data_IF_861125514347
#
_entry.id   IF_861125514347
#
_cell.length_a   1.000
_cell.length_b   1.000
_cell.length_c   1.000
_cell.angle_alpha   90.00
_cell.angle_beta   90.00
_cell.angle_gamma   90.00
#
_symmetry.space_group_name_H-M   'P 1'
#
loop_
_entity.id
_entity.type
_entity.pdbx_description
1 polymer ?
#
# COMPACT_ATOMS: atom_id res chain seq x y z
N UNK A 1 13.97 -0.76 -34.52
CA UNK A 1 13.97 -1.85 -34.74
C UNK A 1 12.49 -2.52 -35.11
N UNK A 2 12.16 -4.28 -34.77
CA UNK A 2 10.97 -4.64 -34.81
C UNK A 2 10.71 -4.36 -33.64
N UNK A 3 9.02 -3.68 -33.27
CA UNK A 3 9.14 -3.78 -31.87
C UNK A 3 9.00 -5.25 -31.24
N UNK A 4 9.01 -4.98 -29.82
CA UNK A 4 9.06 -5.93 -28.76
C UNK A 4 8.19 -5.30 -27.34
N UNK A 5 7.77 -6.77 -26.69
CA UNK A 5 7.41 -6.27 -25.59
C UNK A 5 8.09 -5.30 -24.44
N UNK A 6 7.29 -4.03 -23.77
CA UNK A 6 8.05 -3.24 -23.51
C UNK A 6 8.54 -2.01 -24.41
N UNK A 7 8.42 -2.05 -25.78
CA UNK A 7 8.68 -1.32 -26.54
C UNK A 7 7.99 0.26 -26.58
N UNK A 8 7.93 1.06 -26.82
CA UNK A 8 6.51 2.15 -27.32
C UNK A 8 6.35 2.49 -28.98
N UNK A 9 5.34 2.13 -29.64
CA UNK A 9 4.93 2.61 -30.42
C UNK A 9 4.28 3.44 -30.85
N UNK A 10 4.37 4.27 -31.86
CA UNK A 10 3.48 5.67 -31.81
C UNK A 10 2.88 5.25 -33.28
N UNK A 11 1.61 4.96 -32.99
CA UNK A 11 0.60 4.47 -34.04
C UNK A 11 -0.61 5.19 -34.38
N UNK A 12 -0.82 5.71 -35.79
CA UNK A 12 -1.96 6.28 -36.21
C UNK A 12 -3.18 4.68 -36.08
N UNK A 13 -4.47 4.59 -36.03
CA UNK A 13 -5.69 3.80 -36.31
C UNK A 13 -7.28 3.99 -36.46
N UNK A 14 -7.38 3.77 -37.59
CA UNK A 14 -9.15 3.85 -37.92
C UNK A 14 -9.93 2.12 -37.14
N UNK A 15 -10.72 2.39 -36.11
CA UNK A 15 -11.52 1.14 -35.79
C UNK A 15 -12.53 0.94 -36.50
N UNK A 16 -13.14 -0.30 -37.00
CA UNK A 16 -14.54 -0.28 -38.00
C UNK A 16 -15.31 -1.45 -37.15
N UNK A 17 -16.29 -1.58 -37.30
CA UNK A 17 -17.26 -2.70 -36.96
C UNK A 17 -17.95 -3.13 -38.41
N UNK A 18 -18.14 -4.27 -38.60
CA UNK A 18 -19.02 -4.79 -39.81
C UNK A 18 -18.62 -3.76 -41.32
N UNK A 19 -16.79 -3.22 -41.04
CA UNK A 19 -16.51 -2.33 -42.17
C UNK A 19 -16.80 -0.88 -42.02
N UNK A 20 -17.85 -0.28 -41.05
CA UNK A 20 -18.05 1.50 -40.94
C UNK A 20 -17.03 1.64 -39.41
N UNK A 21 -16.47 2.43 -40.13
CA UNK A 21 -15.99 3.48 -38.82
C UNK A 21 -16.56 3.83 -37.57
N UNK A 22 -16.73 3.31 -36.24
CA UNK A 22 -16.85 4.23 -35.47
C UNK A 22 -16.68 5.30 -34.31
N UNK A 23 -17.17 5.92 -34.00
CA UNK A 23 -17.17 6.87 -32.78
C UNK A 23 -15.97 6.65 -32.18
N UNK A 24 -14.98 8.03 -31.75
CA UNK A 24 -13.91 7.34 -30.84
C UNK A 24 -13.12 5.87 -30.99
N UNK A 25 -13.48 4.96 -32.58
CA UNK A 25 -12.15 4.32 -32.59
C UNK A 25 -10.83 4.80 -33.48
N UNK A 26 -10.84 5.98 -33.27
CA UNK A 26 -9.66 6.49 -34.41
C UNK A 26 -8.65 7.20 -33.40
N UNK A 27 -7.57 7.19 -33.35
CA UNK A 27 -6.24 8.21 -32.93
C UNK A 27 -5.32 8.19 -33.68
N UNK A 28 -4.86 9.56 -33.96
CA UNK A 28 -3.65 9.87 -34.72
C UNK A 28 -2.16 10.40 -33.31
N UNK A 29 -0.99 9.89 -34.08
CA UNK A 29 0.15 10.02 -33.18
C UNK A 29 -0.01 9.54 -32.04
N UNK A 30 -0.67 8.40 -31.32
CA UNK A 30 -1.05 7.64 -30.61
C UNK A 30 0.14 6.85 -29.75
N UNK A 31 0.89 7.34 -28.90
CA UNK A 31 1.99 6.73 -27.97
C UNK A 31 1.65 5.39 -27.23
N UNK A 32 2.00 4.12 -27.89
CA UNK A 32 1.50 2.94 -26.91
C UNK A 32 2.50 2.13 -26.82
N UNK A 33 2.92 1.87 -25.44
CA UNK A 33 3.91 0.74 -24.82
C UNK A 33 3.49 -0.23 -25.38
N UNK A 34 4.01 -1.55 -25.47
CA UNK A 34 3.23 -2.67 -26.22
C UNK A 34 3.68 -3.49 -24.11
N UNK A 35 2.46 -4.30 -24.38
CA UNK A 35 2.32 -4.77 -22.91
C UNK A 35 1.50 -4.10 -21.62
N UNK A 36 1.54 -2.45 -21.83
CA UNK A 36 0.93 -1.97 -20.77
C UNK A 36 -0.46 -1.77 -20.46
N UNK A 37 -1.37 -2.85 -21.29
CA UNK A 37 -2.17 -3.16 -21.32
C UNK A 37 -3.74 -1.86 -21.06
N UNK A 38 -3.24 -1.08 -21.94
CA UNK A 38 -4.27 0.20 -21.76
C UNK A 38 -4.75 0.12 -23.11
N UNK A 39 -4.63 -0.82 -24.27
CA UNK A 39 -5.98 -0.63 -25.23
C UNK A 39 -6.54 -2.02 -24.70
N UNK A 40 -7.49 -2.65 -25.57
CA UNK A 40 -8.12 -3.58 -25.82
C UNK A 40 -7.43 -4.96 -25.60
N UNK A 41 -7.85 -5.78 -24.67
CA UNK A 41 -7.12 -7.08 -25.00
C UNK A 41 -6.73 -7.87 -26.38
N UNK A 42 -5.72 -7.88 -26.52
CA UNK A 42 -5.43 -8.72 -27.85
C UNK A 42 -4.64 -7.58 -29.15
N UNK A 43 -5.15 -6.31 -28.55
CA UNK A 43 -4.69 -5.31 -29.60
C UNK A 43 -2.84 -5.03 -29.43
N UNK A 44 -2.26 -4.79 -28.42
CA UNK A 44 -1.01 -4.52 -28.30
C UNK A 44 -0.18 -5.78 -28.86
N UNK A 45 -0.71 -7.19 -28.59
CA UNK A 45 -0.17 -8.62 -28.66
C UNK A 45 0.35 -8.15 -30.32
N UNK A 46 -0.69 -8.01 -31.45
CA UNK A 46 -0.72 -7.88 -32.90
C UNK A 46 0.24 -7.04 -33.40
N UNK A 47 0.78 -5.89 -32.73
CA UNK A 47 1.81 -5.26 -32.95
C UNK A 47 3.21 -5.56 -33.30
N UNK A 48 3.62 -6.69 -31.99
CA UNK A 48 4.58 -7.17 -32.43
C UNK A 48 5.40 -7.36 -32.95
N UNK A 49 6.77 -7.35 -33.24
CA UNK A 49 6.98 -7.57 -34.62
C UNK A 49 6.74 -6.93 -35.45
N UNK A 50 5.99 -5.79 -35.35
CA UNK A 50 5.98 -4.41 -36.12
C UNK A 50 7.18 -3.12 -36.22
N UNK A 51 7.61 -2.82 -37.24
CA UNK A 51 7.99 -1.36 -37.96
C UNK A 51 7.39 -0.50 -37.98
N UNK A 52 8.69 0.96 -38.23
CA UNK A 52 7.96 1.87 -38.18
C UNK A 52 7.80 1.73 -40.11
N UNK A 53 7.02 2.53 -40.29
CA UNK A 53 6.36 2.46 -41.55
C UNK A 53 4.82 1.49 -42.12
N UNK A 54 5.15 0.12 -41.21
CA UNK A 54 4.43 -1.00 -41.40
C UNK A 54 2.61 -0.63 -41.19
N UNK A 55 2.22 -0.67 -41.72
CA UNK A 55 0.73 -0.77 -42.26
C UNK A 55 0.25 -2.21 -41.66
N UNK A 56 -0.82 -2.37 -40.89
CA UNK A 56 -1.79 -3.65 -40.21
C UNK A 56 -2.76 -3.66 -40.09
N UNK A 57 -3.60 -4.47 -40.05
CA UNK A 57 -4.71 -4.78 -39.91
C UNK A 57 -5.15 -5.30 -38.63
N UNK A 58 -5.77 -5.23 -37.43
CA UNK A 58 -5.49 -5.87 -35.86
C UNK A 58 -7.09 -5.99 -35.85
N UNK A 59 -7.45 -7.20 -35.50
CA UNK A 59 -8.54 -7.88 -34.90
C UNK A 59 -9.09 -7.72 -33.59
N UNK A 60 -9.89 -7.37 -33.02
CA UNK A 60 -9.78 -7.55 -31.47
C UNK A 60 -11.57 -7.46 -30.89
N UNK A 61 -11.65 -8.40 -29.98
CA UNK A 61 -13.38 -8.46 -29.64
C UNK A 61 -13.14 -7.72 -28.47
N UNK A 62 -13.79 -7.05 -28.37
CA UNK A 62 -14.16 -6.07 -27.26
C UNK A 62 -14.90 -6.91 -26.14
N UNK A 63 -14.43 -6.60 -24.66
CA UNK A 63 -14.98 -7.02 -23.30
C UNK A 63 -16.25 -7.12 -23.51
N UNK A 64 -17.01 -8.13 -22.88
CA UNK A 64 -18.62 -7.83 -22.46
C UNK A 64 -18.78 -7.30 -21.72
N UNK A 65 -17.93 -6.59 -20.34
CA UNK A 65 -17.86 -5.31 -19.37
C UNK A 65 -17.46 -4.05 -20.13
N UNK A 66 -17.26 -3.65 -21.32
CA UNK A 66 -16.74 -2.37 -21.34
C UNK A 66 -18.14 -1.40 -21.81
N UNK A 67 -17.63 -0.40 -21.13
CA UNK A 67 -17.77 0.72 -20.45
C UNK A 67 -18.95 1.65 -21.94
N UNK A 68 -18.37 1.13 -23.22
CA UNK A 68 -19.97 1.81 -24.12
C UNK A 68 -20.09 0.48 -24.35
N UNK A 69 -21.13 0.07 -24.06
CA UNK A 69 -22.18 -0.42 -24.26
C UNK A 69 -22.29 -0.68 -25.94
N UNK A 70 -22.43 -0.20 -26.92
CA UNK A 70 -22.58 -0.54 -28.14
C UNK A 70 -21.33 -0.96 -29.02
N UNK A 71 -20.35 -1.17 -28.17
CA UNK A 71 -19.31 -1.84 -28.59
C UNK A 71 -18.83 -3.20 -27.87
N UNK A 72 -19.29 -3.38 -26.43
CA UNK A 72 -19.05 -4.47 -25.58
C UNK A 72 -19.72 -5.65 -26.59
N UNK A 73 -18.65 -6.84 -26.30
CA UNK A 73 -19.27 -8.14 -26.95
C UNK A 73 -18.69 -8.30 -28.60
N UNK A 74 -18.61 -7.19 -29.11
CA UNK A 74 -18.06 -6.75 -30.72
C UNK A 74 -17.22 -7.02 -31.16
N UNK A 75 -16.52 -7.80 -32.67
CA UNK A 75 -15.87 -7.72 -32.93
C UNK A 75 -15.53 -6.64 -33.81
N UNK A 76 -14.07 -5.97 -33.72
CA UNK A 76 -13.79 -4.95 -34.63
C UNK A 76 -12.24 -5.23 -35.41
N UNK A 77 -12.11 -4.45 -35.98
CA UNK A 77 -10.99 -4.21 -36.90
C UNK A 77 -10.49 -2.86 -36.95
N UNK A 78 -9.57 -2.89 -36.70
CA UNK A 78 -8.00 -1.90 -36.79
C UNK A 78 -7.42 -1.72 -37.93
N UNK A 79 -7.48 -0.66 -38.53
CA UNK A 79 -6.27 -0.20 -39.20
C UNK A 79 -5.30 0.93 -38.64
N UNK A 80 -4.10 -0.08 -38.36
CA UNK A 80 -3.20 0.49 -37.88
C UNK A 80 -1.96 1.16 -38.72
N UNK A 81 -1.51 2.82 -38.52
CA UNK A 81 -0.40 2.81 -39.21
C UNK A 81 0.81 2.97 -38.04
N UNK A 82 1.85 1.89 -37.52
CA UNK A 82 3.42 2.83 -36.81
C UNK A 82 3.80 3.71 -37.62
N UNK A 83 3.95 4.51 -37.05
CA UNK A 83 5.30 5.88 -37.65
C UNK A 83 6.70 5.31 -37.18
N UNK A 84 5.96 5.03 -35.49
CA UNK A 84 7.35 5.31 -34.51
C UNK A 84 7.47 3.95 -33.81
N UNK A 85 8.89 3.27 -33.35
CA UNK A 85 8.86 2.42 -32.42
C UNK A 85 10.58 2.55 -31.84
N UNK A 86 9.76 3.44 -30.76
CA UNK A 86 11.20 3.34 -29.78
C UNK A 86 10.96 2.48 -28.41
N UNK A 87 12.62 2.24 -28.24
CA UNK A 87 12.90 1.43 -26.98
C UNK A 87 13.18 2.27 -25.60
N UNK A 88 12.44 1.74 -24.75
CA UNK A 88 13.20 2.35 -23.24
C UNK A 88 14.66 2.45 -23.25
N UNK A 89 15.41 3.82 -23.50
CA UNK A 89 16.63 3.93 -22.77
C UNK A 89 16.89 3.13 -21.48
N UNK A 90 17.80 3.37 -21.21
CA UNK A 90 18.53 2.86 -19.72
C UNK A 90 18.56 4.31 -19.31
N UNK A 91 17.73 4.27 -18.27
CA UNK A 91 18.00 5.73 -17.25
C UNK A 91 19.17 5.69 -16.48
N UNK A 92 20.10 6.30 -16.36
CA UNK A 92 21.59 6.11 -15.66
C UNK A 92 20.37 6.97 -14.36
N UNK A 93 20.53 6.83 -13.25
CA UNK A 93 20.38 7.37 -12.20
C UNK A 93 21.34 8.41 -11.69
N UNK A 94 21.52 9.30 -11.84
CA UNK A 94 22.53 10.57 -11.84
C UNK A 94 22.17 11.95 -11.79
N UNK A 95 22.55 13.24 -11.92
CA UNK A 95 22.30 14.52 -11.37
C UNK A 95 21.43 15.31 -12.62
N UNK A 96 21.53 14.23 -14.21
CA UNK A 96 21.09 14.99 -14.69
C UNK A 96 19.54 14.49 -14.95
N UNK A 97 19.27 13.22 -14.43
CA UNK A 97 18.05 12.45 -14.51
C UNK A 97 17.47 13.55 -12.83
N UNK A 98 18.17 13.69 -11.90
CA UNK A 98 17.18 14.78 -10.89
C UNK A 98 17.06 15.80 -11.37
N UNK A 99 17.47 16.97 -12.23
CA UNK A 99 17.24 18.14 -13.11
C UNK A 99 16.11 18.20 -13.71
N UNK A 100 15.91 16.86 -14.56
CA UNK A 100 14.46 16.65 -15.22
C UNK A 100 13.48 16.28 -14.42
N UNK A 101 13.99 16.08 -13.19
CA UNK A 101 12.47 16.09 -12.30
C UNK A 101 12.39 17.65 -11.26
N UNK A 102 13.20 18.15 -11.53
CA UNK A 102 13.13 19.47 -10.54
C UNK A 102 14.35 20.16 -9.54
N UNK A 103 15.08 19.12 -9.29
CA UNK A 103 16.16 19.09 -8.40
C UNK A 103 17.43 18.86 -8.62
N UNK A 104 18.45 19.73 -7.85
CA UNK A 104 19.64 20.23 -7.77
C UNK A 104 20.32 19.58 -8.47
N UNK A 105 20.28 17.70 -7.57
CA UNK A 105 21.50 16.59 -7.52
C UNK A 105 20.53 15.84 -7.48
N UNK A 106 21.42 14.80 -7.27
CA UNK A 106 20.92 12.99 -7.38
C UNK A 106 20.99 13.51 -5.92
N UNK A 107 22.05 13.84 -5.64
CA UNK A 107 22.31 13.63 -3.93
C UNK A 107 20.71 14.25 -3.03
N UNK A 108 20.48 15.53 -3.59
CA UNK A 108 18.89 15.35 -3.16
C UNK A 108 17.52 14.68 -3.50
N UNK A 109 17.67 14.39 -4.78
CA UNK A 109 16.67 13.17 -5.04
C UNK A 109 16.67 11.87 -4.11
N UNK A 110 17.83 11.85 -3.45
CA UNK A 110 18.37 10.73 -2.61
C UNK A 110 17.80 10.87 -1.06
N UNK A 111 18.06 11.77 -0.82
CA UNK A 111 17.31 12.52 0.77
C UNK A 111 15.69 12.84 0.73
N UNK A 112 15.53 12.91 -0.33
CA UNK A 112 14.05 13.34 -0.27
C UNK A 112 13.37 11.85 -0.57
N UNK A 113 13.97 10.85 -1.59
CA UNK A 113 13.37 9.67 -1.39
C UNK A 113 13.55 9.39 -0.16
N UNK A 114 14.43 9.36 0.83
CA UNK A 114 14.87 8.72 2.23
C UNK A 114 13.65 9.39 2.86
N UNK A 115 13.67 10.34 3.05
CA UNK A 115 12.64 11.28 4.12
C UNK A 115 11.18 10.53 3.77
N UNK A 116 11.08 10.27 2.46
CA UNK A 116 9.53 9.71 1.95
C UNK A 116 9.34 8.56 2.87
N UNK A 117 10.68 7.73 2.29
CA UNK A 117 10.71 6.04 3.15
C UNK A 117 11.10 6.11 4.48
N UNK A 118 11.54 6.72 5.26
CA UNK A 118 11.60 6.79 6.68
C UNK A 118 9.96 7.52 7.05
N UNK A 119 9.43 8.42 6.60
CA UNK A 119 8.20 8.84 7.69
C UNK A 119 7.13 8.13 7.38
N UNK A 120 7.19 6.79 5.68
CA UNK A 120 6.22 5.88 5.67
C UNK A 120 6.24 4.54 6.59
N UNK A 121 7.67 4.50 7.02
CA UNK A 121 8.47 3.44 7.94
C UNK A 121 7.95 3.73 9.26
N UNK A 122 8.44 4.73 9.48
CA UNK A 122 8.34 5.44 10.74
C UNK A 122 6.49 5.24 11.04
N UNK A 123 5.70 5.61 9.92
CA UNK A 123 4.26 6.09 10.28
C UNK A 123 3.45 4.32 10.76
N UNK A 124 4.28 3.32 9.68
CA UNK A 124 4.29 1.87 10.07
C UNK A 124 4.40 1.40 11.57
N UNK A 125 5.72 1.59 11.76
CA UNK A 125 6.26 1.39 13.19
C UNK A 125 5.21 2.09 14.34
N UNK A 126 5.08 3.08 14.03
CA UNK A 126 4.38 4.06 14.99
C UNK A 126 2.93 3.01 15.16
N UNK A 127 1.95 2.89 14.28
CA UNK A 127 0.84 2.21 14.39
C UNK A 127 1.15 0.82 15.09
N UNK A 128 1.99 0.07 14.75
CA UNK A 128 2.02 -1.35 15.23
C UNK A 128 2.32 -1.49 16.84
N UNK A 129 3.53 0.12 17.03
CA UNK A 129 3.84 -0.04 18.62
C UNK A 129 2.76 0.59 19.40
N UNK A 130 2.14 1.21 18.81
CA UNK A 130 0.35 1.91 19.44
C UNK A 130 -0.23 1.01 19.70
N UNK A 131 -0.45 0.27 18.54
CA UNK A 131 -1.45 -1.24 18.92
C UNK A 131 -1.32 -2.12 19.55
N UNK A 132 0.52 -2.84 19.37
CA UNK A 132 0.51 -3.80 20.88
C UNK A 132 0.37 -2.89 21.90
N UNK A 133 0.73 -1.20 22.19
CA UNK A 133 0.49 -0.93 23.90
C UNK A 133 -0.92 -0.65 23.93
N UNK A 134 -1.98 -0.51 23.39
CA UNK A 134 -3.31 -0.84 23.42
C UNK A 134 -3.92 -1.82 23.83
N UNK A 135 -3.53 -3.06 23.05
CA UNK A 135 -3.67 -4.03 23.45
C UNK A 135 -2.92 -5.12 24.78
N UNK A 136 -1.98 -4.64 24.96
CA UNK A 136 -1.48 -4.71 26.47
C UNK A 136 -2.47 -4.11 27.41
N UNK A 137 -2.86 -2.54 27.13
CA UNK A 137 -3.46 -2.34 28.26
C UNK A 137 -5.04 -2.56 28.09
N UNK A 138 -5.42 -3.35 27.11
CA UNK A 138 -7.32 -4.00 26.83
C UNK A 138 -6.77 -5.33 27.87
N UNK A 139 -5.80 -5.88 27.57
CA UNK A 139 -5.65 -7.33 28.52
C UNK A 139 -5.76 -6.94 29.83
N UNK A 140 -4.66 -6.17 30.31
CA UNK A 140 -4.69 -5.34 31.63
C UNK A 140 -5.63 -4.76 32.30
N UNK A 141 -6.25 -3.88 31.32
CA UNK A 141 -7.89 -3.64 32.34
C UNK A 141 -8.75 -3.58 31.93
N UNK A 142 -9.18 -4.60 32.87
CA UNK A 142 -10.62 -5.63 32.25
C UNK A 142 -11.74 -4.94 33.39
N UNK A 143 -12.72 -4.26 32.80
CA UNK A 143 -14.10 -3.28 33.71
C UNK A 143 -15.02 -3.57 32.13
N UNK A 144 -16.30 -3.62 33.01
CA UNK A 144 -17.26 -3.27 32.50
C UNK A 144 -17.64 -1.51 32.42
N UNK A 145 -17.85 -1.51 30.85
CA UNK A 145 -17.64 -0.15 30.21
C UNK A 145 -18.91 0.59 30.51
N UNK A 146 -19.36 1.80 30.54
CA UNK A 146 -20.48 2.33 30.64
C UNK A 146 -21.71 2.11 29.08
N UNK A 147 -22.73 1.54 29.55
CA UNK A 147 -23.37 0.81 28.50
C UNK A 147 -23.78 1.63 27.40
N UNK A 148 -24.46 3.56 27.78
CA UNK A 148 -24.64 4.33 27.36
C UNK A 148 -23.69 5.14 25.78
N UNK A 149 -22.25 4.91 26.36
CA UNK A 149 -21.01 5.25 25.81
C UNK A 149 -20.84 4.16 24.80
N UNK A 150 -21.04 2.75 25.53
CA UNK A 150 -20.92 1.78 24.58
C UNK A 150 -21.63 1.75 23.84
N UNK A 151 -23.19 1.52 23.69
CA UNK A 151 -24.45 2.17 22.73
C UNK A 151 -23.94 3.34 21.67
N UNK A 152 -23.57 4.50 22.02
CA UNK A 152 -22.88 5.68 21.31
C UNK A 152 -22.20 5.27 20.34
N UNK A 153 -20.97 4.76 20.73
CA UNK A 153 -19.53 4.08 20.12
C UNK A 153 -20.05 3.31 18.79
N UNK A 154 -21.07 2.49 19.40
CA UNK A 154 -21.67 1.01 18.76
C UNK A 154 -22.35 1.58 17.11
N UNK A 155 -23.06 2.94 18.01
CA UNK A 155 -23.89 3.54 16.62
C UNK A 155 -23.22 4.24 16.09
N UNK A 156 -22.13 5.42 16.45
CA UNK A 156 -21.25 5.71 15.05
C UNK A 156 -20.47 4.68 14.26
N UNK A 157 -19.57 3.64 15.25
CA UNK A 157 -19.11 2.83 14.31
C UNK A 157 -20.33 1.89 12.94
N UNK A 158 -21.78 1.71 13.38
CA UNK A 158 -22.78 1.11 12.86
C UNK A 158 -23.34 1.88 11.54
N UNK A 159 -23.38 3.32 11.92
CA UNK A 159 -23.81 4.40 10.94
C UNK A 159 -22.71 4.53 9.79
N UNK A 160 -21.53 4.57 10.10
CA UNK A 160 -20.18 4.39 9.49
C UNK A 160 -20.30 3.48 8.21
N UNK A 161 -20.20 1.94 8.75
CA UNK A 161 -20.10 0.72 8.03
C UNK A 161 -21.21 0.62 7.21
N UNK A 162 -22.64 1.32 7.30
CA UNK A 162 -23.72 1.05 6.71
C UNK A 162 -23.54 2.49 5.52
N UNK A 163 -22.76 3.09 5.59
CA UNK A 163 -22.72 4.11 5.14
C UNK A 163 -21.75 4.19 3.62
N UNK A 164 -21.02 3.08 4.03
CA UNK A 164 -19.96 2.38 3.38
C UNK A 164 -20.04 1.45 2.44
N UNK A 165 -21.15 0.54 3.07
CA UNK A 165 -21.47 -0.28 2.14
C UNK A 165 -22.77 -0.03 1.37
N UNK A 166 -23.32 1.07 1.43
CA UNK A 166 -24.11 1.95 0.26
C UNK A 166 -23.82 2.26 -0.75
N UNK A 167 -22.31 3.31 0.10
CA UNK A 167 -21.58 4.31 -1.18
C UNK A 167 -20.70 2.66 -1.98
N UNK A 168 -20.33 1.75 -1.80
CA UNK A 168 -19.68 0.75 -2.55
C UNK A 168 -21.05 -0.13 -3.30
N UNK A 169 -21.98 0.24 -2.38
CA UNK A 169 -23.29 -0.40 -3.69
C UNK A 169 -23.24 -2.49 -2.63
N UNK A 170 -22.79 -2.50 -2.03
CA UNK A 170 -22.49 -3.92 -1.37
C UNK A 170 -23.41 -4.38 -0.20
N UNK A 171 -23.55 -5.50 0.22
CA UNK A 171 -24.21 -5.68 1.89
C UNK A 171 -23.24 -6.50 2.39
N UNK A 172 -23.78 -6.64 3.36
CA UNK A 172 -22.44 -7.37 4.34
C UNK A 172 -22.79 -9.08 3.97
N UNK A 173 -23.77 -9.69 3.32
CA UNK A 173 -23.01 -11.04 2.34
C UNK A 173 -22.20 -11.18 1.88
N UNK A 174 -21.82 -9.87 0.60
CA UNK A 174 -20.78 -9.66 -0.16
C UNK A 174 -19.27 -9.62 0.80
N UNK A 175 -19.46 -8.96 2.12
CA UNK A 175 -18.24 -9.47 3.25
C UNK A 175 -17.83 -10.73 3.78
N UNK A 176 -18.84 -11.46 3.13
CA UNK A 176 -18.66 -13.13 3.71
C UNK A 176 -19.21 -13.03 5.33
N UNK A 177 -20.00 -11.90 5.74
CA UNK A 177 -20.62 -11.97 7.11
C UNK A 177 -22.56 -11.91 7.19
N UNK A 178 -22.93 -11.95 8.18
CA UNK A 178 -24.73 -11.48 8.31
C UNK A 178 -24.22 -10.18 9.23
N UNK A 179 -25.58 -9.93 9.08
CA UNK A 179 -25.66 -8.19 9.66
C UNK A 179 -25.92 -8.80 11.59
N UNK A 180 -26.29 -9.81 11.83
CA UNK A 180 -26.10 -10.33 13.14
C UNK A 180 -24.68 -10.48 13.91
N UNK A 181 -24.20 -11.29 13.02
CA UNK A 181 -22.59 -11.39 13.54
C UNK A 181 -22.06 -10.47 13.42
N UNK A 182 -21.87 -9.25 12.23
CA UNK A 182 -21.40 -7.79 11.97
C UNK A 182 -21.53 -7.02 13.40
N UNK A 183 -22.86 -6.59 13.38
CA UNK A 183 -23.32 -6.81 14.69
C UNK A 183 -22.77 -7.04 16.08
N UNK A 184 -22.75 -8.36 16.72
CA UNK A 184 -22.08 -8.64 17.78
C UNK A 184 -20.41 -8.18 17.87
N UNK A 185 -19.92 -8.72 16.34
CA UNK A 185 -18.26 -7.99 16.47
C UNK A 185 -17.95 -6.43 16.37
N UNK A 186 -18.37 -5.34 15.78
CA UNK A 186 -18.96 -4.00 16.08
C UNK A 186 -19.09 -3.94 17.99
N UNK A 187 -19.85 -4.28 18.61
CA UNK A 187 -20.44 -4.27 19.72
C UNK A 187 -19.07 -4.70 20.69
N UNK A 188 -18.73 -5.86 20.26
CA UNK A 188 -17.13 -5.87 20.90
C UNK A 188 -16.11 -5.15 20.54
N UNK A 189 -16.33 -4.15 19.33
CA UNK A 189 -14.90 -3.83 19.27
C UNK A 189 -15.73 -2.12 19.82
N UNK A 190 -16.59 -1.61 20.34
CA UNK A 190 -17.72 -0.35 21.10
C UNK A 190 -17.27 -0.70 22.33
N UNK A 191 -17.40 -1.45 22.52
CA UNK A 191 -16.84 -1.89 23.99
C UNK A 191 -15.58 -1.96 24.67
N UNK A 192 -14.66 -2.12 23.96
CA UNK A 192 -12.89 -2.09 23.78
C UNK A 192 -12.47 -0.88 23.99
N UNK A 193 -13.08 -0.15 22.41
CA UNK A 193 -12.69 1.27 22.39
C UNK A 193 -13.75 2.38 23.26
N UNK A 194 -14.56 1.99 24.15
CA UNK A 194 -15.05 2.91 25.12
C UNK A 194 -13.94 2.69 26.40
N UNK A 195 -13.65 0.91 26.43
CA UNK A 195 -12.93 1.20 27.95
C UNK A 195 -11.41 1.47 27.70
N UNK A 196 -10.69 1.95 26.24
CA UNK A 196 -9.09 2.07 26.39
C UNK A 196 -9.45 2.88 26.23
N UNK A 197 -10.27 4.07 25.88
CA UNK A 197 -10.66 5.65 25.79
C UNK A 197 -10.70 6.20 27.09
N UNK A 198 -11.23 5.38 27.76
CA UNK A 198 -11.45 5.72 29.52
C UNK A 198 -10.28 5.34 30.05
N UNK A 199 -9.68 4.32 29.90
CA UNK A 199 -8.22 3.76 30.29
C UNK A 199 -7.04 4.82 30.22
N UNK A 200 -7.15 5.46 28.87
CA UNK A 200 -6.06 7.00 28.35
C UNK A 200 -6.34 7.85 28.80
N UNK A 201 -7.78 7.84 28.99
CA UNK A 201 -8.35 9.61 30.05
C UNK A 201 -8.14 9.49 31.23
N UNK A 202 -7.94 8.42 31.77
CA UNK A 202 -7.21 8.30 33.47
C UNK A 202 -5.71 8.68 33.46
N UNK A 203 -5.35 7.96 32.57
CA UNK A 203 -3.96 7.93 32.58
C UNK A 203 -3.19 9.73 31.91
N UNK A 204 -3.90 10.42 31.00
CA UNK A 204 -3.85 11.41 30.70
C UNK A 204 -4.18 12.24 31.74
N UNK A 205 -4.85 12.26 32.42
CA UNK A 205 -5.39 13.39 33.79
C UNK A 205 -4.47 12.93 34.77
N UNK A 206 -3.95 11.83 35.07
CA UNK A 206 -2.48 11.61 36.12
C UNK A 206 -1.38 12.20 35.73
N UNK A 207 -1.28 12.21 33.98
CA UNK A 207 -0.01 12.62 33.99
C UNK A 207 0.18 14.01 33.62
N UNK A 208 -0.93 14.20 33.83
CA UNK A 208 -1.16 16.28 33.27
C UNK A 208 -1.18 16.39 32.00
N UNK A 209 -1.28 15.30 31.38
CA UNK A 209 -1.46 15.63 29.76
C UNK A 209 -2.41 16.79 28.99
N UNK A 210 -2.40 17.45 28.58
CA UNK A 210 -3.33 18.34 27.70
C UNK A 210 -3.40 18.91 26.29
N UNK A 211 -4.12 18.65 25.65
CA UNK A 211 -3.54 19.38 23.94
C UNK A 211 -3.67 20.97 24.40
N UNK A 212 -2.96 21.91 23.95
CA UNK A 212 -2.68 22.79 23.91
C UNK A 212 -3.52 23.30 22.73
N UNK A 213 -4.01 24.88 22.90
CA UNK A 213 -4.61 25.29 21.69
C UNK A 213 -3.77 25.65 20.24
N UNK A 214 -2.34 26.32 20.60
CA UNK A 214 -1.32 25.46 19.91
C UNK A 214 -1.43 24.68 18.64
N UNK A 215 -1.37 23.58 19.58
CA UNK A 215 -1.41 22.28 18.59
C UNK A 215 -2.83 21.74 18.34
N UNK A 216 -3.87 22.54 18.50
CA UNK A 216 -4.87 22.30 18.36
C UNK A 216 -5.42 23.17 16.56
N UNK A 217 -4.63 24.25 16.95
CA UNK A 217 -4.92 24.89 15.67
C UNK A 217 -3.58 24.70 14.52
N UNK A 218 -2.72 23.98 15.09
CA UNK A 218 -1.89 22.98 14.01
C UNK A 218 -2.37 21.73 13.13
N UNK A 219 -3.08 21.13 14.09
CA UNK A 219 -3.94 19.87 13.74
C UNK A 219 -5.18 20.30 13.25
N UNK A 220 -6.09 21.25 13.31
CA UNK A 220 -6.58 21.93 12.02
C UNK A 220 -6.03 22.36 10.41
N UNK A 221 -4.70 23.07 10.85
CA UNK A 221 -4.21 23.46 9.32
C UNK A 221 -4.15 21.95 8.72
N UNK A 222 -3.18 20.48 9.63
CA UNK A 222 -2.78 19.80 8.79
C UNK A 222 -4.23 19.01 7.99
N UNK A 223 -5.19 19.04 8.98
CA UNK A 223 -6.64 18.34 8.38
C UNK A 223 -7.48 19.60 7.65
N UNK A 224 -7.19 20.80 6.88
CA UNK A 224 -7.28 21.12 6.40
C UNK A 224 -6.65 21.18 5.34
N UNK A 225 -5.07 20.60 4.91
CA UNK A 225 -4.50 20.50 4.15
C UNK A 225 -4.43 19.00 3.17
N UNK A 226 -5.79 18.37 4.18
CA UNK A 226 -6.48 17.06 3.44
C UNK A 226 -7.13 17.35 2.67
N UNK A 227 -7.93 18.39 2.49
CA UNK A 227 -9.18 18.64 1.62
C UNK A 227 -8.38 19.30 0.25
N UNK A 228 -9.35 19.08 -0.86
CA UNK A 228 -8.20 20.00 -2.14
C UNK A 228 -8.00 21.21 -2.28
N UNK A 229 -7.63 21.82 -2.55
CA UNK A 229 -6.98 23.32 -2.58
C UNK A 229 -8.21 24.43 -2.41
N UNK A 230 -9.25 23.91 -3.81
CA UNK A 230 -10.32 24.78 -3.77
C UNK A 230 -11.23 24.87 -2.66
N UNK A 231 -10.97 24.11 -1.73
CA UNK A 231 -12.34 23.47 -0.92
C UNK A 231 -11.35 24.24 0.42
N UNK A 232 -10.31 24.36 1.01
CA UNK A 232 -9.68 24.28 1.96
C UNK A 232 -9.95 25.54 2.78
N UNK A 233 -10.52 26.76 2.39
CA UNK A 233 -10.66 27.98 2.86
C UNK A 233 -12.34 27.33 3.83
N UNK A 234 -13.32 26.82 3.31
CA UNK A 234 -14.50 26.68 3.35
C UNK A 234 -14.38 25.12 4.62
N UNK A 235 -13.89 24.49 4.17
CA UNK A 235 -13.37 23.25 5.45
C UNK A 235 -12.69 24.46 6.53
N UNK A 236 -11.78 25.39 6.50
CA UNK A 236 -11.29 26.15 7.69
C UNK A 236 -11.93 26.84 8.35
N UNK A 237 -13.29 27.25 7.71
CA UNK A 237 -14.19 28.23 8.11
C UNK A 237 -15.06 27.65 8.92
N UNK A 238 -15.49 25.82 8.27
CA UNK A 238 -16.34 24.79 8.67
C UNK A 238 -16.01 25.19 10.49
N UNK A 239 -14.60 24.17 10.34
CA UNK A 239 -14.31 24.32 12.07
C UNK A 239 -13.74 24.98 12.43
N UNK A 240 -13.62 26.39 12.51
CA UNK A 240 -13.72 27.78 13.11
C UNK A 240 -15.35 27.82 13.21
N UNK A 241 -16.34 27.91 12.86
CA UNK A 241 -17.07 28.04 13.17
C UNK A 241 -18.50 27.35 14.36
N UNK A 242 -17.61 25.68 13.53
CA UNK A 242 -18.14 24.66 14.46
C UNK A 242 -17.18 24.09 15.84
N UNK A 243 -17.71 24.55 16.91
CA UNK A 243 -16.42 24.37 17.93
C UNK A 243 -16.38 22.67 18.36
N UNK A 244 -18.14 21.87 17.94
CA UNK A 244 -17.94 20.83 18.15
C UNK A 244 -17.02 19.83 17.34
N UNK A 245 -16.83 20.15 16.02
CA UNK A 245 -16.35 19.71 15.12
C UNK A 245 -14.56 19.98 15.21
N UNK A 246 -14.48 21.51 15.58
CA UNK A 246 -12.88 21.20 16.29
C UNK A 246 -12.50 20.63 17.33
N UNK A 247 -13.46 20.08 18.53
CA UNK A 247 -13.46 19.14 19.18
C UNK A 247 -13.06 17.95 18.72
N UNK A 248 -13.38 17.60 17.38
CA UNK A 248 -13.45 16.71 17.48
C UNK A 248 -11.72 16.37 17.13
N UNK A 249 -10.63 17.08 16.91
CA UNK A 249 -9.98 16.85 16.67
C UNK A 249 -9.26 16.39 17.78
N UNK A 250 -9.39 17.01 19.04
CA UNK A 250 -8.93 17.18 20.56
C UNK A 250 -8.39 15.73 20.53
N UNK A 251 -9.70 15.16 20.67
CA UNK A 251 -9.25 13.47 21.13
C UNK A 251 -8.21 12.43 20.62
N UNK A 252 -8.00 12.96 19.27
CA UNK A 252 -7.01 11.61 18.70
C UNK A 252 -5.50 12.55 19.00
N UNK A 253 -6.14 13.93 19.48
CA UNK A 253 -4.38 14.45 19.39
C UNK A 253 -3.74 14.07 21.02
N UNK A 254 -4.60 14.19 22.10
CA UNK A 254 -4.68 13.60 23.41
C UNK A 254 -4.45 12.29 23.48
N UNK A 255 -4.95 11.05 22.52
CA UNK A 255 -4.34 10.00 22.99
C UNK A 255 -3.16 9.75 22.15
N UNK A 256 -2.67 10.39 21.08
CA UNK A 256 -1.35 10.38 20.78
C UNK A 256 -0.06 10.47 21.80
N UNK A 257 -0.10 11.84 22.32
CA UNK A 257 0.36 12.62 23.81
C UNK A 257 0.44 11.26 24.64
N UNK A 258 -0.49 10.95 25.08
CA UNK A 258 -1.12 9.70 26.15
C UNK A 258 -0.03 8.40 25.72
N UNK A 259 -0.15 7.98 24.53
CA UNK A 259 0.62 7.09 24.22
C UNK A 259 2.48 7.78 24.39
N UNK A 260 2.53 8.72 23.59
CA UNK A 260 3.97 9.10 23.70
C UNK A 260 4.55 9.36 25.17
N UNK A 261 3.94 9.24 26.23
CA UNK A 261 4.12 9.41 27.28
C UNK A 261 4.77 7.73 28.62
N UNK A 262 3.40 6.94 27.68
CA UNK A 262 3.51 5.98 28.05
C UNK A 262 4.73 5.69 27.60
N UNK A 263 5.21 5.10 26.36
CA UNK A 263 5.86 5.12 25.31
C UNK A 263 7.49 5.70 25.78
N UNK A 264 7.49 6.65 26.82
CA UNK A 264 8.69 7.33 27.53
C UNK A 264 9.05 6.58 28.92
N UNK A 265 7.82 6.02 29.26
CA UNK A 265 7.77 5.07 31.06
C UNK A 265 7.96 3.78 30.82
N UNK A 266 7.84 2.97 30.09
CA UNK A 266 8.11 1.84 29.31
C UNK A 266 9.51 1.33 29.05
N UNK A 267 9.40 -0.04 29.11
CA UNK A 267 10.47 -0.51 28.25
C UNK A 267 10.21 -0.50 26.89
N UNK A 268 10.52 -0.42 25.60
CA UNK A 268 10.56 -0.30 24.69
C UNK A 268 11.46 -1.09 23.92
N UNK A 269 11.67 -2.20 23.77
CA UNK A 269 12.98 -2.83 22.30
C UNK A 269 12.74 -2.78 21.18
N UNK A 270 13.56 -2.17 20.78
CA UNK A 270 13.73 -2.07 19.16
C UNK A 270 14.38 -3.26 18.45
N UNK A 271 13.29 -3.58 17.82
CA UNK A 271 13.60 -5.16 16.82
C UNK A 271 13.75 -4.32 15.20
N UNK A 272 14.77 -5.19 14.86
CA UNK A 272 14.89 -4.82 13.11
C UNK A 272 13.83 -5.69 12.53
N UNK A 273 13.30 -5.39 11.93
CA UNK A 273 12.49 -6.56 11.33
C UNK A 273 12.67 -6.13 9.36
N UNK A 274 12.45 -6.83 8.77
CA UNK A 274 12.00 -6.65 6.85
C UNK A 274 10.87 -5.66 6.55
N UNK A 275 11.18 -5.34 5.62
CA UNK A 275 10.07 -4.40 4.89
C UNK A 275 8.69 -4.73 5.00
N UNK A 276 8.69 -6.36 4.45
CA UNK A 276 7.70 -7.10 4.03
C UNK A 276 6.49 -7.47 5.67
N UNK A 277 7.90 -7.21 6.72
CA UNK A 277 7.03 -8.18 7.72
C UNK A 277 6.31 -6.54 8.59
N UNK A 278 6.93 -5.61 8.27
CA UNK A 278 6.47 -4.26 8.83
C UNK A 278 6.11 -3.38 7.77
N UNK A 279 5.22 -4.69 7.02
CA UNK A 279 3.94 -3.90 6.09
C UNK A 279 2.80 -5.04 6.20
N UNK A 280 3.34 -6.41 6.91
CA UNK A 280 2.20 -7.50 6.71
C UNK A 280 1.21 -6.53 7.60
N UNK A 281 0.03 -7.22 7.52
CA UNK A 281 -1.12 -6.48 8.44
C UNK A 281 -1.09 -8.19 9.89
N UNK A 282 -1.69 -7.46 11.03
CA UNK A 282 -1.16 -7.91 12.16
C UNK A 282 -2.52 -9.43 12.87
N UNK A 283 -3.80 -8.74 11.56
CA UNK A 283 -4.45 -10.34 10.95
C UNK A 283 -3.40 -11.72 10.18
N UNK A 284 -2.92 -11.42 9.49
CA UNK A 284 -1.64 -12.08 8.97
C UNK A 284 -0.43 -12.93 9.87
N UNK A 285 -0.02 -11.95 10.64
CA UNK A 285 0.74 -11.98 11.31
C UNK A 285 0.71 -13.12 12.49
N UNK A 286 -0.39 -13.37 12.96
CA UNK A 286 -1.37 -14.27 13.95
C UNK A 286 -0.77 -15.70 13.59
N UNK A 287 -0.91 -15.70 11.84
CA UNK A 287 -1.20 -17.18 10.84
C UNK A 287 0.03 -17.50 10.61
N UNK A 288 1.59 -15.98 10.69
CA UNK A 288 2.37 -16.58 10.56
C UNK A 288 3.44 -16.96 12.15
N UNK A 289 2.79 -16.46 12.92
CA UNK A 289 3.55 -16.93 14.40
C UNK A 289 3.19 -17.98 15.16
N UNK A 290 1.85 -18.77 14.43
CA UNK A 290 1.25 -19.97 14.83
C UNK A 290 1.97 -21.46 13.85
N UNK A 291 2.80 -21.09 13.02
CA UNK A 291 3.52 -21.92 12.16
C UNK A 291 4.72 -22.07 12.95
N UNK A 292 4.97 -22.01 13.85
CA UNK A 292 6.60 -22.58 14.13
C UNK A 292 6.73 -22.87 15.34
N UNK A 293 6.66 -23.86 16.23
CA UNK A 293 7.33 -24.29 17.24
C UNK A 293 8.38 -25.31 16.92
N UNK A 294 9.93 -24.17 17.24
CA UNK A 294 10.75 -24.76 17.98
C UNK A 294 11.12 -25.90 18.93
N UNK A 295 11.45 -26.95 18.20
CA UNK A 295 11.42 -28.85 19.38
C UNK A 295 12.64 -28.03 20.38
N UNK A 296 12.45 -27.81 21.30
CA UNK A 296 13.08 -28.15 22.37
C UNK A 296 14.40 -29.38 21.95
N UNK A 297 15.78 -29.16 22.04
CA UNK A 297 16.59 -30.28 22.55
C UNK A 297 17.68 -29.53 23.60
N UNK A 298 17.82 -30.33 24.49
CA UNK A 298 18.14 -29.55 26.17
C UNK A 298 19.28 -29.61 25.97
N UNK A 299 20.01 -29.19 26.87
CA UNK A 299 21.72 -29.18 27.21
C UNK A 299 22.34 -30.17 28.01
N UNK A 300 23.23 -30.26 27.45
CA UNK A 300 24.70 -30.38 28.34
C UNK A 300 25.30 -30.29 28.27
N UNK A 301 26.31 -29.58 29.57
CA UNK A 301 27.20 -28.78 30.38
C UNK A 301 28.18 -29.60 30.19
N UNK A 302 29.63 -28.79 29.90
CA UNK A 302 31.06 -29.27 30.41
C UNK A 302 31.97 -28.01 29.94
N UNK A 303 32.50 -27.61 30.90
CA UNK A 303 33.30 -26.68 31.63
C UNK A 303 34.73 -26.18 30.18
N UNK A 304 34.89 -25.29 30.47
CA UNK A 304 36.49 -24.19 30.24
C UNK A 304 37.49 -25.27 29.63
N UNK A 305 38.05 -23.79 28.89
CA UNK A 305 39.70 -23.29 29.29
C UNK A 305 40.03 -22.11 28.07
N UNK A 306 40.58 -21.41 28.39
CA UNK A 306 41.13 -20.22 27.39
C UNK A 306 42.56 -20.82 27.02
N UNK A 307 42.57 -20.02 25.91
CA UNK A 307 43.73 -19.33 25.26
C UNK A 307 44.05 -18.55 24.07
N UNK A 308 44.70 -17.25 24.28
CA UNK A 308 45.13 -16.34 23.15
C UNK A 308 45.66 -16.71 22.04
N UNK A 309 45.79 -16.01 20.91
CA UNK A 309 46.92 -15.59 20.54
C UNK A 309 47.48 -16.41 19.17
N UNK A 310 47.48 -15.20 18.03
CA UNK A 310 48.57 -15.18 16.81
C UNK A 310 48.24 -16.04 15.78
N UNK A 311 47.70 -15.57 14.15
CA UNK A 311 48.51 -14.54 13.50
C UNK A 311 49.09 -15.36 12.25
N UNK A 312 49.05 -14.80 11.41
CA UNK A 312 49.26 -15.17 9.82
C UNK A 312 48.43 -16.46 8.94
N UNK A 313 48.03 -15.40 7.80
CA UNK A 313 48.28 -15.37 6.56
C UNK A 313 48.41 -16.40 5.39
N UNK A 314 48.56 -15.75 3.67
CA UNK A 314 48.56 -16.26 3.24
C UNK A 314 47.47 -17.26 2.33
N UNK A 315 46.77 -16.23 1.66
CA UNK A 315 46.61 -17.23 0.03
C UNK A 315 46.80 -18.24 -0.45
N UNK A 316 45.73 -18.52 -1.43
CA UNK A 316 46.18 -18.95 -2.99
C UNK A 316 45.03 -19.78 -3.43
N UNK A 317 44.32 -19.22 -4.22
CA UNK A 317 43.45 -20.31 -5.25
C UNK A 317 44.32 -20.59 -6.04
N UNK A 318 44.11 -21.63 -7.17
CA UNK A 318 43.59 -21.91 -8.57
C UNK A 318 42.90 -22.88 -8.88
N UNK A 319 42.12 -22.59 -9.48
CA UNK A 319 41.55 -22.69 -10.97
C UNK A 319 41.36 -24.56 -11.32
N UNK A 320 40.13 -24.57 -11.89
CA UNK A 320 39.43 -25.03 -13.12
C UNK A 320 39.85 -27.04 -13.13
N UNK A 321 38.45 -27.42 -13.47
CA UNK A 321 38.38 -28.63 -14.78
C UNK A 321 37.01 -28.48 -14.48
N UNK A 322 35.58 -28.40 -15.19
CA UNK A 322 35.38 -29.14 -16.34
C UNK A 322 34.18 -30.27 -16.46
N UNK A 323 33.37 -30.19 -17.08
CA UNK A 323 32.34 -31.08 -16.87
C UNK A 323 32.54 -32.47 -17.89
N UNK A 324 31.73 -33.66 -18.21
CA UNK A 324 31.36 -33.92 -19.12
C UNK A 324 29.76 -33.74 -19.35
N UNK A 325 29.18 -33.53 -20.33
CA UNK A 325 27.49 -33.95 -20.81
C UNK A 325 28.19 -36.14 -21.25
N UNK A 326 26.55 -36.44 -20.60
CA UNK A 326 26.16 -37.84 -21.50
C UNK A 326 24.60 -37.63 -21.42
N UNK A 327 23.43 -37.24 -21.93
CA UNK A 327 23.23 -37.52 -23.05
C UNK A 327 22.12 -38.93 -23.04
N UNK A 328 20.74 -39.12 -23.12
CA UNK A 328 19.65 -39.29 -23.39
C UNK A 328 19.71 -40.86 -23.39
N UNK A 329 17.80 -41.64 -23.02
CA UNK A 329 17.00 -42.34 -23.48
C UNK A 329 16.23 -41.83 -23.07
N UNK A 330 14.51 -41.40 -23.58
CA UNK A 330 14.00 -42.15 -24.54
C UNK A 330 13.24 -43.42 -23.91
N UNK A 331 12.22 -43.46 -23.89
CA UNK A 331 11.31 -44.34 -23.71
C UNK A 331 9.73 -44.52 -22.89
N UNK A 332 8.97 -43.64 -23.37
CA UNK A 332 7.75 -44.54 -24.24
C UNK A 332 6.67 -44.80 -22.72
N UNK A 333 5.40 -44.58 -22.72
CA UNK A 333 4.08 -44.44 -23.02
C UNK A 333 3.38 -43.24 -22.65
#
# INVERSE_FOLDING_TARGET
GKAAEGDRVTIDYVGKIGGEAFSGGAGNDQPLVLGSKEFIPGFEDQLIGAKAGDEKQVTVTFPENYQAAHLAGKEATFDVTVKEVAKPGELEINDETAKNLGLESLERLREIVRGQIENQFGSMTRQKVKRQLLDQLDASYSFEAPSKLVEAEFNNIWNQVNRDLEAAGRTFADEETTEEEARAEYMRLAERRVRLGLVLAEIGEKAGVTVSDEELQRGLFEQVRRFPANQQQEAFEFYRNNPDALNTLRAPMFEEKVVDHLLGQISVTDVKVGKEELMADDEDSETVAKAKPAKKAASKKAEAKASEAKAGDDAEEPKKKAAPKKKAAKDAE
#
